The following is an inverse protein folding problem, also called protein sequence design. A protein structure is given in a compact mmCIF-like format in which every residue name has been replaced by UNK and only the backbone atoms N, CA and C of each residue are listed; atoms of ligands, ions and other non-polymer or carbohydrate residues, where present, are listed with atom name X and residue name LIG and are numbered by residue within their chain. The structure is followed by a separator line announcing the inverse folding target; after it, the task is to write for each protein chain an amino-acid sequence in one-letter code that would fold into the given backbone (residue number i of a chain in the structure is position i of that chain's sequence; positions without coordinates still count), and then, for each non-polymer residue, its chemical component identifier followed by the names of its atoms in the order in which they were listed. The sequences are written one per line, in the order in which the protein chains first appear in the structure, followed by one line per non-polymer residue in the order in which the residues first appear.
data_IF_121160900608
#
_entry.id   IF_121160900608
#
_cell.length_a   1.000
_cell.length_b   1.000
_cell.length_c   1.000
_cell.angle_alpha   90.00
_cell.angle_beta   90.00
_cell.angle_gamma   90.00
#
_symmetry.space_group_name_H-M   'P 1'
#
loop_
_entity.id
_entity.type
_entity.pdbx_description
1 polymer ?
#
# COMPACT_ATOMS: atom_id res chain seq x y z
N UNK A 1 -7.88 -3.07 1.05
CA UNK A 1 -8.40 -3.99 -0.56
C UNK A 1 -8.54 -5.26 -0.05
N UNK A 2 -8.37 -5.62 0.78
CA UNK A 2 -8.97 -7.23 1.41
C UNK A 2 -10.18 -7.85 1.31
N UNK A 3 -10.63 -6.94 2.27
CA UNK A 3 -12.52 -7.25 1.95
C UNK A 3 -13.64 -7.22 0.75
N UNK A 4 -12.95 -6.15 -0.29
CA UNK A 4 -13.41 -5.92 -2.07
C UNK A 4 -13.02 -7.42 -2.62
N UNK A 5 -11.99 -7.61 -2.24
CA UNK A 5 -11.03 -8.48 -3.30
C UNK A 5 -11.92 -10.06 -3.12
N UNK A 6 -12.40 -10.20 -1.41
CA UNK A 6 -13.19 -11.73 -0.65
C UNK A 6 -14.21 -11.61 -1.71
N UNK A 7 -15.22 -11.06 -1.74
CA UNK A 7 -16.26 -10.23 -2.49
C UNK A 7 -16.52 -10.49 -3.81
N UNK A 8 -15.39 -9.90 -4.36
CA UNK A 8 -15.12 -9.98 -5.93
C UNK A 8 -15.02 -11.96 -6.15
N UNK A 9 -14.10 -12.19 -5.18
CA UNK A 9 -14.09 -13.76 -5.57
C UNK A 9 -15.74 -14.82 -5.22
N UNK A 10 -15.84 -14.17 -4.33
CA UNK A 10 -17.05 -14.80 -4.28
C UNK A 10 -18.40 -14.53 -5.18
N UNK A 11 -18.10 -13.93 -5.86
CA UNK A 11 -18.79 -13.77 -7.12
C UNK A 11 -18.36 -13.77 -8.56
N UNK A 12 -17.40 -14.73 -8.43
CA UNK A 12 -16.74 -15.23 -9.85
C UNK A 12 -16.01 -14.10 -10.35
N UNK A 13 -15.34 -13.17 -10.06
CA UNK A 13 -14.11 -12.61 -10.40
C UNK A 13 -12.91 -12.56 -9.59
N UNK A 14 -11.80 -13.33 -9.96
CA UNK A 14 -10.50 -13.47 -9.87
C UNK A 14 -10.02 -12.19 -9.59
N UNK A 15 -8.95 -12.17 -8.43
CA UNK A 15 -8.30 -11.22 -7.72
C UNK A 15 -7.22 -11.42 -7.22
N UNK A 16 -5.82 -10.30 -7.40
CA UNK A 16 -5.07 -10.51 -6.61
C UNK A 16 -4.62 -8.93 -6.42
N UNK A 17 -3.55 -9.14 -4.97
CA UNK A 17 -3.15 -7.99 -4.58
C UNK A 17 -1.80 -8.04 -5.15
N UNK A 18 -1.34 -6.73 -5.54
CA UNK A 18 0.56 -6.44 -5.32
C UNK A 18 0.82 -5.61 -4.57
N UNK A 19 1.28 -5.40 -2.77
CA UNK A 19 1.26 -5.11 -2.20
C UNK A 19 2.61 -4.98 -0.98
N UNK A 20 3.17 -4.36 0.04
CA UNK A 20 3.96 -4.37 0.72
C UNK A 20 3.90 -4.61 1.96
N UNK A 21 2.86 -4.44 2.53
CA UNK A 21 1.98 -4.64 3.86
C UNK A 21 1.86 -6.09 4.15
N UNK A 22 3.01 -7.06 4.22
CA UNK A 22 2.24 -8.23 4.00
C UNK A 22 2.04 -8.57 5.64
N UNK A 23 2.29 -7.91 6.97
CA UNK A 23 1.48 -8.32 8.23
C UNK A 23 0.03 -7.51 8.20
N UNK A 24 -0.17 -6.65 7.64
CA UNK A 24 -1.65 -6.38 7.71
C UNK A 24 -2.52 -7.45 6.63
N UNK A 25 -1.63 -7.75 5.51
CA UNK A 25 -2.26 -9.11 4.48
C UNK A 25 -2.83 -10.19 5.67
N UNK A 26 -1.70 -10.89 6.27
CA UNK A 26 -1.89 -11.63 6.64
C UNK A 26 -2.47 -11.73 7.71
N UNK A 27 -2.84 -10.90 8.39
CA UNK A 27 -3.88 -10.71 9.34
C UNK A 27 -5.31 -10.73 8.76
N UNK A 28 -5.49 -9.98 7.96
CA UNK A 28 -6.85 -9.82 7.19
C UNK A 28 -7.41 -11.26 6.72
N UNK A 29 -6.61 -11.75 5.76
CA UNK A 29 -6.23 -12.62 4.78
C UNK A 29 -6.72 -12.70 3.42
N UNK A 30 -6.38 -12.39 2.40
CA UNK A 30 -6.54 -12.00 0.99
C UNK A 30 -6.61 -13.65 0.23
N UNK A 31 -7.55 -13.78 -0.84
CA UNK A 31 -7.64 -14.67 -1.85
C UNK A 31 -6.55 -14.94 -2.17
N UNK A 32 -5.66 -14.12 -2.76
CA UNK A 32 -4.10 -14.67 -3.67
C UNK A 32 -3.30 -12.79 -3.00
N UNK A 33 -1.90 -12.85 -2.96
CA UNK A 33 -1.03 -12.14 -2.29
C UNK A 33 0.45 -11.97 -3.23
N UNK A 34 0.93 -11.23 -4.00
CA UNK A 34 2.17 -11.20 -4.27
C UNK A 34 2.58 -9.71 -3.56
N UNK A 35 3.57 -10.10 -2.47
CA UNK A 35 4.28 -9.11 -1.60
C UNK A 35 5.36 -8.79 -2.81
N UNK A 36 5.47 -7.09 -2.32
CA UNK A 36 6.79 -6.94 -3.04
C UNK A 36 7.22 -5.62 -1.93
N UNK A 37 8.51 -5.75 -1.33
CA UNK A 37 9.17 -5.42 -0.71
C UNK A 37 9.63 -4.01 -0.57
N UNK A 38 9.10 -3.21 -1.13
CA UNK A 38 8.94 -1.59 -1.72
C UNK A 38 8.16 -0.29 -1.09
N UNK A 39 8.65 0.43 -0.15
CA UNK A 39 7.88 1.44 0.11
C UNK A 39 6.37 1.58 -0.66
N UNK A 40 5.25 1.96 0.63
CA UNK A 40 4.34 2.23 0.27
C UNK A 40 3.98 3.09 -1.10
N UNK A 41 2.97 2.57 -1.63
CA UNK A 41 2.33 3.43 -3.22
C UNK A 41 3.57 2.97 -3.52
N UNK A 42 4.65 2.13 -3.96
CA UNK A 42 4.97 1.79 -4.92
C UNK A 42 4.90 0.16 -5.22
N UNK A 43 4.40 -0.46 -5.46
CA UNK A 43 4.27 -1.98 -5.02
C UNK A 43 4.65 -2.38 -6.37
N UNK A 44 4.15 -2.04 -7.51
CA UNK A 44 4.19 -2.34 -9.02
C UNK A 44 5.63 -2.26 -9.46
N UNK A 45 6.59 -1.35 -8.89
CA UNK A 45 7.71 -1.27 -9.50
C UNK A 45 8.09 0.29 -8.85
N UNK A 46 9.48 0.52 -9.25
CA UNK A 46 10.18 2.30 -9.35
C UNK A 46 9.59 3.02 -10.27
N UNK A 47 9.32 4.16 -9.68
CA UNK A 47 9.43 4.87 -11.04
C UNK A 47 9.15 4.80 -11.75
N UNK A 48 8.98 4.88 -13.47
CA UNK A 48 9.75 5.10 -14.49
C UNK A 48 10.36 3.77 -15.14
N UNK A 49 10.68 2.85 -13.99
CA UNK A 49 11.31 1.54 -14.69
C UNK A 49 10.32 0.23 -15.04
N UNK A 50 10.22 0.71 -16.54
CA UNK A 50 9.07 0.01 -17.09
C UNK A 50 9.28 -1.85 -17.13
N UNK A 51 10.76 -2.19 -16.93
CA UNK A 51 11.15 -3.32 -16.99
C UNK A 51 11.19 -3.53 -15.74
N UNK A 52 11.39 -3.15 -14.52
CA UNK A 52 10.85 -4.41 -13.23
C UNK A 52 9.46 -4.47 -13.07
N UNK A 53 8.42 -3.00 -13.59
CA UNK A 53 7.69 -3.03 -13.35
C UNK A 53 6.38 -3.91 -14.41
N UNK A 54 7.00 -4.58 -15.64
CA UNK A 54 6.64 -5.51 -16.58
C UNK A 54 7.16 -6.83 -15.60
N UNK A 55 8.41 -7.46 -15.15
CA UNK A 55 8.80 -8.22 -14.53
C UNK A 55 7.51 -8.63 -13.56
N UNK A 56 7.36 -7.72 -12.34
CA UNK A 56 6.60 -8.22 -11.19
C UNK A 56 4.84 -7.81 -11.92
N UNK A 57 4.47 -7.35 -12.67
CA UNK A 57 3.06 -7.40 -13.18
C UNK A 57 3.55 -9.25 -13.86
N UNK A 58 4.19 -9.62 -14.81
CA UNK A 58 4.25 -11.13 -14.83
C UNK A 58 4.43 -12.15 -13.72
N UNK A 59 4.97 -12.05 -12.59
CA UNK A 59 4.74 -12.38 -11.77
C UNK A 59 3.64 -12.60 -10.83
N UNK A 60 2.89 -11.37 -10.71
CA UNK A 60 1.78 -11.57 -10.44
C UNK A 60 0.67 -12.40 -11.20
N UNK A 61 0.87 -12.12 -12.39
CA UNK A 61 -0.18 -13.06 -13.38
C UNK A 61 0.48 -14.38 -13.43
N UNK A 62 0.93 -14.83 -13.53
CA UNK A 62 1.58 -16.27 -12.76
C UNK A 62 1.42 -16.73 -11.52
N UNK A 63 1.39 -15.97 -10.38
CA UNK A 63 0.82 -16.49 -9.64
C UNK A 63 -0.69 -16.48 -9.01
N UNK A 64 -1.58 -14.96 -10.11
CA UNK A 64 -3.16 -15.87 -9.96
C UNK A 64 -3.35 -16.76 -10.59
N UNK A 65 -2.63 -18.03 -11.45
CA UNK A 65 -2.65 -18.76 -11.98
C UNK A 65 -2.59 -20.29 -11.07
N UNK A 66 -1.09 -20.09 -10.09
CA UNK A 66 -0.42 -21.02 -9.31
C UNK A 66 -1.06 -21.10 -8.12
N UNK A 67 -1.80 -19.82 -7.54
CA UNK A 67 -2.31 -19.85 -6.30
C UNK A 67 -3.57 -20.84 -5.69
N UNK A 68 -3.26 -21.11 -4.65
CA UNK A 68 -4.31 -21.82 -4.04
C UNK A 68 -4.86 -21.38 -2.29
N UNK A 69 -5.72 -22.06 -2.05
CA UNK A 69 -6.29 -21.81 -0.25
C UNK A 69 -4.96 -21.54 0.31
N UNK A 70 -4.45 -22.55 0.56
CA UNK A 70 -3.45 -22.98 1.17
C UNK A 70 -2.53 -22.28 0.89
N UNK A 71 -1.99 -22.00 -0.61
CA UNK A 71 -0.83 -21.45 -0.91
C UNK A 71 -1.04 -20.13 -1.69
N UNK A 72 -1.31 -19.30 -1.12
CA UNK A 72 -2.06 -17.67 -1.23
C UNK A 72 -1.15 -16.72 -1.56
N UNK A 73 -0.11 -16.90 -0.83
CA UNK A 73 0.98 -15.59 -0.74
C UNK A 73 2.81 -16.12 -1.48
N UNK A 74 3.32 -15.38 -2.36
CA UNK A 74 3.91 -15.64 -2.84
C UNK A 74 4.71 -14.18 -2.60
N UNK A 75 5.82 -14.20 -2.67
CA UNK A 75 7.18 -12.92 -2.65
C UNK A 75 7.48 -12.70 -3.76
N UNK A 76 8.07 -11.27 -3.83
CA UNK A 76 8.85 -11.21 -5.20
C UNK A 76 10.37 -10.70 -4.92
N UNK A 77 11.10 -11.54 -5.74
CA UNK A 77 12.36 -11.66 -5.47
C UNK A 77 13.28 -10.19 -6.20
N UNK A 78 12.28 -8.78 -6.19
CA UNK A 78 12.47 -7.46 -7.12
C UNK A 78 13.00 -6.73 -5.31
N UNK A 79 14.50 -6.35 -6.04
CA UNK A 79 14.65 -5.04 -5.02
C UNK A 79 14.88 -3.45 -5.32
N UNK A 80 14.37 -3.06 -4.22
CA UNK A 80 14.21 -1.43 -4.54
C UNK A 80 15.67 -0.76 -4.68
N UNK A 81 16.72 -1.00 -3.99
CA UNK A 81 17.70 -0.52 -4.23
C UNK A 81 18.49 -0.97 -3.97
N UNK A 82 19.73 -1.36 -3.87
CA UNK A 82 20.75 -2.42 -3.43
C UNK A 82 21.37 -2.01 -1.84
N UNK A 83 21.21 -0.32 -1.65
CA UNK A 83 21.63 -0.12 -0.26
C UNK A 83 20.37 -0.96 1.00
N UNK A 84 19.11 -0.47 0.82
CA UNK A 84 17.78 -0.54 0.76
C UNK A 84 17.85 0.94 2.19
N UNK A 85 18.23 1.96 1.85
CA UNK A 85 18.20 2.93 2.66
C UNK A 85 16.63 3.49 2.70
N UNK A 86 16.04 3.46 1.90
CA UNK A 86 14.46 4.30 1.29
C UNK A 86 13.76 3.61 2.98
N UNK A 87 14.63 2.47 3.62
CA UNK A 87 13.37 1.78 5.19
C UNK A 87 13.67 3.00 6.00
N UNK A 88 14.98 3.59 6.31
CA UNK A 88 15.37 4.43 7.25
C UNK A 88 14.10 5.65 7.39
N UNK A 89 14.05 6.20 5.71
CA UNK A 89 13.86 7.38 5.54
C UNK A 89 11.94 6.99 5.08
N UNK A 90 11.51 6.09 4.77
CA UNK A 90 10.38 6.01 4.59
C UNK A 90 9.51 6.08 5.50
N UNK A 91 8.59 7.14 5.85
CA UNK A 91 7.86 7.46 7.27
C UNK A 91 8.14 7.23 8.55
N UNK A 92 9.72 8.35 8.43
CA UNK A 92 10.86 8.56 9.73
C UNK A 92 10.03 9.03 10.65
N UNK A 93 9.58 9.17 11.75
CA UNK A 93 9.75 10.14 13.02
C UNK A 93 10.47 9.81 14.18
N UNK A 94 11.50 10.83 14.38
CA UNK A 94 11.93 11.37 14.85
C UNK A 94 12.48 12.62 16.26
N UNK A 95 13.61 12.79 17.10
CA UNK A 95 13.15 14.14 17.58
C UNK A 95 13.09 15.85 16.42
N UNK A 96 13.72 15.44 15.38
CA UNK A 96 13.90 16.17 14.56
C UNK A 96 12.71 16.41 13.59
N UNK A 97 11.72 16.25 13.82
CA UNK A 97 9.93 16.67 13.25
C UNK A 97 9.05 16.01 13.95
N UNK A 98 9.09 15.31 15.33
CA UNK A 98 8.08 14.91 16.10
C UNK A 98 7.10 16.04 16.43
N UNK A 99 7.62 17.09 16.73
CA UNK A 99 6.82 18.63 16.76
C UNK A 99 6.22 19.23 16.30
N UNK A 100 6.56 19.34 15.15
CA UNK A 100 6.35 19.63 13.56
C UNK A 100 5.03 18.88 13.13
N UNK A 101 5.29 17.43 13.57
CA UNK A 101 4.18 17.09 12.54
C UNK A 101 3.13 16.54 13.71
N UNK A 102 3.18 16.73 14.78
CA UNK A 102 1.97 16.88 15.88
C UNK A 102 1.53 18.06 15.43
N UNK A 103 2.04 19.53 15.43
CA UNK A 103 0.93 20.28 15.29
C UNK A 103 0.16 20.66 13.84
N UNK A 104 1.32 20.09 12.97
CA UNK A 104 0.41 19.69 11.63
C UNK A 104 -0.98 18.58 11.87
N UNK A 105 -0.82 17.56 12.43
CA UNK A 105 -1.59 16.59 12.89
C UNK A 105 -2.95 17.33 13.88
N UNK A 106 -2.97 18.38 14.67
CA UNK A 106 -3.47 19.16 15.03
C UNK A 106 -4.44 20.03 14.61
N UNK A 107 -3.67 20.80 13.58
CA UNK A 107 -4.37 21.31 12.41
C UNK A 107 -5.66 20.93 11.71
N UNK A 108 -4.53 19.49 11.39
CA UNK A 108 -5.29 18.96 10.64
C UNK A 108 -6.86 18.83 11.23
N UNK A 109 -6.59 18.31 12.49
CA UNK A 109 -8.21 18.00 12.73
C UNK A 109 -9.37 18.91 13.30
N UNK A 110 -8.54 19.93 13.65
CA UNK A 110 -9.15 21.08 13.66
C UNK A 110 -9.59 21.62 12.62
N UNK A 111 -9.36 21.77 11.41
CA UNK A 111 -10.17 21.89 9.75
C UNK A 111 -10.61 20.59 9.50
N UNK A 112 -10.63 19.49 10.12
CA UNK A 112 -11.63 18.36 9.77
C UNK A 112 -12.67 18.68 10.82
N UNK A 113 -12.66 19.01 11.93
CA UNK A 113 -13.43 19.51 12.75
C UNK A 113 -14.67 20.79 11.71
N UNK A 114 -13.86 21.60 11.35
CA UNK A 114 -14.70 22.63 10.68
C UNK A 114 -15.46 22.42 9.60
N UNK A 115 -14.76 21.56 9.22
CA UNK A 115 -15.72 21.08 7.35
C UNK A 115 -16.64 19.57 8.20
N UNK A 116 -16.67 19.58 9.05
CA UNK A 116 -17.84 18.63 9.39
C UNK A 116 -19.06 19.54 9.86
N UNK A 117 -18.46 20.50 10.63
CA UNK A 117 -19.50 21.51 11.37
C UNK A 117 -20.36 22.31 9.63
N UNK A 118 -19.58 23.39 8.63
CA UNK A 118 -19.81 23.60 8.22
C UNK A 118 -21.09 22.64 6.59
N UNK A 119 -21.01 21.54 7.07
CA UNK A 119 -21.90 20.41 6.39
C UNK A 119 -21.08 19.92 4.85
N UNK A 120 -20.24 20.35 4.38
CA UNK A 120 -18.94 20.04 3.78
C UNK A 120 -19.03 18.59 3.47
N UNK A 121 -19.47 17.73 2.50
CA UNK A 121 -19.43 16.03 2.68
C UNK A 121 -17.79 15.34 2.25
N UNK A 122 -17.00 16.03 2.22
CA UNK A 122 -15.78 15.86 2.35
C UNK A 122 -14.82 17.15 2.56
N UNK A 123 -13.59 17.35 3.21
CA UNK A 123 -13.19 17.40 3.49
C UNK A 123 -11.89 17.98 2.54
N UNK A 124 -11.58 18.99 1.77
CA UNK A 124 -10.94 18.92 0.88
C UNK A 124 -9.40 18.44 1.04
N UNK A 125 -9.06 17.61 -0.29
CA UNK A 125 -7.54 17.34 0.15
C UNK A 125 -6.64 18.79 0.42
N UNK A 126 -5.61 19.06 1.50
CA UNK A 126 -4.99 19.71 1.59
C UNK A 126 -3.83 19.86 0.13
N UNK A 127 -3.59 20.41 -0.30
CA UNK A 127 -2.59 20.35 -1.65
C UNK A 127 -1.56 21.00 -0.51
N UNK A 128 -0.36 20.41 -0.55
CA UNK A 128 1.04 20.61 -0.12
C UNK A 128 1.39 21.53 -0.82
N UNK A 129 1.66 22.94 -0.37
CA UNK A 129 2.23 24.17 -0.70
C UNK A 129 3.88 23.93 -0.72
#
# INVERSE_FOLDING_TARGET
MSLVARHLEANGIPTLIIGSAIDIVDHVRVPRYLHVDFPLGNPCGRPYDALMQKQILGQALNWMDAATDSLWLARSPAEWSDDQSWRDDYSRVDESNREELKQRGEARRQQQEEAKRSGNARSEMIAET
#
